data_IF_917905390337
#
_entry.id   IF_917905390337
#
_cell.length_a   1.000
_cell.length_b   1.000
_cell.length_c   1.000
_cell.angle_alpha   90.00
_cell.angle_beta   90.00
_cell.angle_gamma   90.00
#
_symmetry.space_group_name_H-M   'P 1'
#
loop_
_entity.id
_entity.type
_entity.pdbx_description
1 polymer ?
#
# COMPACT_ATOMS: atom_id res chain seq x y z
N UNK A 1 22.80 19.22 15.52
CA UNK A 1 22.58 18.48 13.85
C UNK A 1 22.48 16.68 13.92
N UNK A 2 21.42 16.18 14.33
CA UNK A 2 21.58 14.80 14.34
C UNK A 2 21.74 14.38 12.98
N UNK A 3 22.63 13.24 12.80
CA UNK A 3 22.64 12.75 11.34
C UNK A 3 21.70 11.90 11.42
N UNK A 4 20.75 11.62 10.38
CA UNK A 4 19.55 10.78 10.19
C UNK A 4 19.95 9.51 9.07
N UNK A 5 20.01 8.49 9.99
CA UNK A 5 21.22 7.25 9.55
C UNK A 5 20.04 6.90 8.63
N UNK A 6 20.31 7.15 7.22
CA UNK A 6 19.52 6.28 6.44
C UNK A 6 19.97 5.01 5.97
N UNK A 7 20.09 4.39 6.92
CA UNK A 7 19.85 2.89 6.23
C UNK A 7 18.67 1.95 6.12
N UNK A 8 19.03 2.60 4.95
CA UNK A 8 17.47 1.41 3.92
C UNK A 8 17.49 0.06 4.56
N UNK A 9 17.02 -0.20 5.23
CA UNK A 9 16.47 -1.93 5.61
C UNK A 9 16.48 -2.99 4.37
N UNK A 10 17.71 -3.07 4.17
CA UNK A 10 18.16 -4.29 2.73
C UNK A 10 16.97 -5.24 3.03
N UNK A 11 16.34 -6.28 4.11
CA UNK A 11 15.28 -6.39 3.97
C UNK A 11 13.92 -5.91 3.42
N UNK A 12 13.46 -4.95 4.03
CA UNK A 12 12.44 -4.62 3.47
C UNK A 12 12.75 -4.15 1.68
N UNK A 13 13.78 -3.55 1.36
CA UNK A 13 14.32 -3.34 0.10
C UNK A 13 14.15 -4.76 -0.91
N UNK A 14 14.78 -5.94 -0.27
CA UNK A 14 14.51 -7.40 -0.96
C UNK A 14 13.40 -7.92 -1.11
N UNK A 15 12.48 -7.74 -0.25
CA UNK A 15 10.80 -7.76 -0.22
C UNK A 15 10.24 -7.10 -0.84
N UNK A 16 10.40 -6.15 -1.59
CA UNK A 16 9.83 -5.28 -2.57
C UNK A 16 10.23 -6.02 -3.92
N UNK A 17 11.67 -5.79 -4.03
CA UNK A 17 11.69 -6.02 -5.08
C UNK A 17 11.69 -7.44 -5.72
N UNK A 18 11.67 -8.05 -4.69
CA UNK A 18 11.46 -9.34 -5.14
C UNK A 18 9.70 -9.74 -5.54
N UNK A 19 9.29 -9.16 -4.79
CA UNK A 19 7.59 -9.24 -5.12
C UNK A 19 7.12 -8.65 -6.72
N UNK A 20 7.96 -7.04 -6.88
CA UNK A 20 7.48 -6.54 -8.15
C UNK A 20 8.51 -7.28 -9.27
N UNK A 21 9.35 -8.03 -9.13
CA UNK A 21 9.93 -8.78 -10.18
C UNK A 21 9.29 -10.45 -9.90
N UNK A 22 8.89 -10.91 -9.54
CA UNK A 22 7.92 -12.07 -9.49
C UNK A 22 6.84 -11.55 -10.51
N UNK A 23 6.08 -10.72 -9.76
CA UNK A 23 5.24 -9.69 -10.28
C UNK A 23 4.84 -9.99 -12.18
N UNK A 24 6.15 -8.80 -12.18
CA UNK A 24 6.49 -8.42 -13.66
C UNK A 24 6.84 -9.74 -14.77
N UNK A 25 7.29 -10.61 -14.20
CA UNK A 25 7.70 -12.02 -14.86
C UNK A 25 6.53 -12.95 -14.94
N UNK A 26 6.00 -12.53 -13.91
CA UNK A 26 4.67 -14.14 -14.25
C UNK A 26 3.67 -13.22 -15.56
N UNK A 27 3.64 -11.35 -15.55
CA UNK A 27 3.00 -10.58 -16.04
C UNK A 27 3.56 -11.20 -17.59
N UNK A 28 4.76 -11.00 -17.42
CA UNK A 28 5.10 -11.34 -19.12
C UNK A 28 5.24 -12.25 -19.79
N UNK A 29 5.26 -13.48 -18.70
CA UNK A 29 5.65 -14.99 -19.05
C UNK A 29 3.82 -15.33 -19.58
N UNK A 30 3.20 -14.66 -19.01
CA UNK A 30 2.03 -15.29 -18.96
C UNK A 30 1.38 -14.92 -20.51
N UNK A 31 1.42 -13.44 -20.23
CA UNK A 31 0.90 -12.26 -21.84
C UNK A 31 1.59 -12.51 -23.21
N UNK A 32 3.21 -13.56 -22.66
CA UNK A 32 3.43 -13.67 -24.27
C UNK A 32 3.50 -15.07 -24.41
N UNK A 33 4.46 -16.10 -23.59
CA UNK A 33 4.01 -17.53 -23.44
C UNK A 33 2.19 -18.14 -23.54
N UNK A 34 1.30 -17.94 -22.87
CA UNK A 34 0.20 -18.56 -22.35
C UNK A 34 -0.86 -17.74 -23.50
N UNK A 35 -0.70 -16.81 -23.53
CA UNK A 35 -1.64 -16.51 -24.89
C UNK A 35 -1.09 -17.20 -26.43
N UNK A 36 0.26 -17.73 -25.92
CA UNK A 36 0.05 -18.65 -27.06
C UNK A 36 -0.18 -19.67 -27.88
N UNK A 37 -0.26 -20.37 -26.30
CA UNK A 37 -0.74 -21.61 -26.45
C UNK A 37 -1.97 -22.17 -25.84
N UNK A 38 -2.23 -21.36 -25.13
CA UNK A 38 -4.38 -22.04 -24.31
C UNK A 38 -5.03 -20.62 -24.70
N UNK A 39 -5.29 -19.80 -25.60
CA UNK A 39 -6.39 -18.96 -25.59
C UNK A 39 -7.55 -18.96 -24.72
N UNK A 40 -8.04 -19.95 -24.82
CA UNK A 40 -9.70 -20.08 -23.98
C UNK A 40 -10.00 -20.26 -22.62
N UNK A 41 -8.83 -21.39 -22.22
CA UNK A 41 -8.77 -21.55 -20.68
C UNK A 41 -8.26 -20.79 -20.13
N UNK A 42 -7.32 -19.46 -20.18
CA UNK A 42 -7.04 -18.62 -19.76
C UNK A 42 -7.89 -17.56 -19.18
N UNK A 43 -8.67 -17.03 -20.08
CA UNK A 43 -9.64 -16.05 -19.96
C UNK A 43 -10.51 -16.06 -18.48
N UNK A 44 -10.94 -17.71 -18.67
CA UNK A 44 -11.74 -17.75 -17.33
C UNK A 44 -11.58 -17.94 -16.22
N UNK A 45 -10.08 -17.92 -15.98
CA UNK A 45 -9.31 -17.37 -14.66
C UNK A 45 -8.37 -16.30 -13.88
N UNK A 46 -8.50 -15.83 -15.29
CA UNK A 46 -8.03 -14.33 -14.98
C UNK A 46 -8.64 -13.84 -13.93
N UNK A 47 -10.36 -13.25 -13.47
CA UNK A 47 -10.55 -12.41 -12.98
C UNK A 47 -9.86 -12.36 -11.20
N UNK A 48 -10.04 -14.15 -10.87
CA UNK A 48 -9.85 -15.14 -9.30
C UNK A 48 -8.57 -14.53 -9.19
N UNK A 49 -6.94 -14.95 -10.73
CA UNK A 49 -5.68 -14.87 -10.36
C UNK A 49 -5.61 -13.14 -10.06
N UNK A 50 -6.14 -11.97 -10.77
CA UNK A 50 -5.86 -10.84 -10.46
C UNK A 50 -6.03 -10.13 -9.13
N UNK A 51 -7.68 -10.68 -8.72
CA UNK A 51 -8.16 -10.70 -6.89
C UNK A 51 -7.18 -11.01 -6.17
N UNK A 52 -6.38 -12.31 -6.01
CA UNK A 52 -5.32 -12.83 -5.18
C UNK A 52 -3.90 -11.86 -5.36
N UNK A 53 -3.92 -11.62 -6.41
CA UNK A 53 -2.52 -10.65 -6.65
C UNK A 53 -2.65 -9.30 -5.96
N UNK A 54 -4.06 -8.56 -6.18
CA UNK A 54 -3.71 -7.33 -5.75
C UNK A 54 -4.30 -7.31 -3.89
N UNK A 55 -4.81 -8.51 -3.55
CA UNK A 55 -4.80 -8.89 -2.23
C UNK A 55 -3.58 -9.10 -1.38
N UNK A 56 -2.41 -9.86 -2.42
CA UNK A 56 -1.41 -10.09 -1.36
C UNK A 56 -0.70 -8.47 -1.99
N UNK A 57 -0.73 -7.97 -2.68
CA UNK A 57 -0.06 -6.62 -2.64
C UNK A 57 -0.73 -5.54 -1.81
N UNK A 58 -2.25 -5.13 -1.37
CA UNK A 58 -2.41 -4.36 -0.34
C UNK A 58 -2.49 -4.86 0.75
N UNK A 59 -2.26 -6.21 1.43
CA UNK A 59 -1.29 -6.65 2.62
C UNK A 59 -0.16 -6.16 2.42
N UNK A 60 0.76 -6.23 1.64
CA UNK A 60 2.10 -6.14 1.91
C UNK A 60 2.51 -4.34 1.72
N UNK A 61 1.08 -3.95 1.45
CA UNK A 61 1.45 -2.63 1.55
C UNK A 61 1.04 -1.80 2.57
N UNK A 62 0.28 -2.48 3.48
CA UNK A 62 -0.06 -1.93 4.88
C UNK A 62 1.16 -2.17 5.89
N UNK A 63 1.31 -3.14 5.22
CA UNK A 63 2.63 -4.25 6.48
C UNK A 63 3.58 -3.25 6.25
N UNK A 64 4.09 -2.56 5.12
CA UNK A 64 5.23 -2.25 4.84
C UNK A 64 5.08 -0.04 4.89
N UNK A 65 3.73 0.19 4.67
CA UNK A 65 3.26 1.61 4.65
C UNK A 65 3.86 2.54 4.01
N UNK A 66 3.29 4.05 3.78
CA UNK A 66 4.36 5.04 3.35
C UNK A 66 4.83 4.22 1.92
N UNK A 67 5.61 4.32 1.22
CA UNK A 67 5.61 4.46 -0.44
C UNK A 67 5.14 3.05 -1.08
N UNK A 68 4.40 2.13 -0.70
CA UNK A 68 3.44 1.12 -0.66
C UNK A 68 2.16 1.53 -1.04
N UNK A 69 1.55 1.61 0.65
CA UNK A 69 0.59 2.54 0.66
C UNK A 69 0.33 3.54 -0.93
N UNK A 70 0.97 4.67 -1.00
CA UNK A 70 1.06 5.61 -2.09
C UNK A 70 0.60 5.20 -3.37
N UNK A 71 1.82 4.11 -3.89
CA UNK A 71 1.60 3.66 -4.66
C UNK A 71 0.14 2.27 -5.16
N UNK A 72 0.01 1.53 -4.14
CA UNK A 72 -1.63 0.89 -4.15
C UNK A 72 -2.88 1.80 -4.58
N UNK A 73 -3.25 3.30 -4.13
CA UNK A 73 -3.79 4.57 -4.03
C UNK A 73 -3.29 4.81 -5.48
N UNK A 74 -2.24 4.97 -5.88
CA UNK A 74 -1.98 5.44 -7.26
C UNK A 74 -2.55 4.62 -8.05
N UNK A 75 -2.49 3.58 -8.37
CA UNK A 75 -2.36 1.94 -8.88
C UNK A 75 -3.98 1.95 -9.07
N UNK A 76 -4.87 1.98 -7.80
CA UNK A 76 -6.26 1.97 -7.88
C UNK A 76 -7.32 3.16 -8.73
N UNK A 77 -6.33 4.07 -9.04
CA UNK A 77 -6.97 5.58 -9.91
C UNK A 77 -6.38 5.31 -11.12
N UNK A 78 -6.35 4.03 -11.30
CA UNK A 78 -6.09 3.94 -12.97
C UNK A 78 -6.57 2.30 -13.49
N UNK A 79 -7.74 2.29 -13.40
CA UNK A 79 -9.21 1.79 -14.06
C UNK A 79 -8.99 1.98 -15.52
N UNK A 80 -8.25 2.76 -16.25
CA UNK A 80 -7.77 2.73 -17.74
C UNK A 80 -6.82 1.71 -17.89
N UNK A 81 -6.12 1.62 -16.95
CA UNK A 81 -4.58 0.14 -17.38
C UNK A 81 -5.01 -1.08 -16.20
N UNK A 82 -5.53 -0.86 -15.67
CA UNK A 82 -5.91 -2.01 -14.59
C UNK A 82 -7.18 -2.87 -14.78
N UNK A 83 -7.01 -4.43 -14.75
CA UNK A 83 -8.15 -4.86 -14.97
C UNK A 83 -9.15 -4.44 -13.30
N UNK A 84 -10.40 -4.95 -13.40
CA UNK A 84 -11.24 -3.95 -12.79
C UNK A 84 -11.16 -4.72 -11.26
N UNK A 85 -10.70 -6.17 -11.21
CA UNK A 85 -10.07 -6.96 -9.98
C UNK A 85 -9.37 -6.56 -9.63
N UNK A 86 -7.80 -5.51 -9.89
CA UNK A 86 -6.88 -5.44 -9.40
C UNK A 86 -7.84 -3.75 -8.19
N UNK A 87 -7.82 -2.83 -9.68
CA UNK A 87 -8.52 -1.45 -8.80
C UNK A 87 -9.43 -1.87 -7.53
N UNK A 88 -10.45 -2.40 -7.66
CA UNK A 88 -11.37 -2.45 -6.75
C UNK A 88 -11.14 -3.41 -5.10
N UNK A 89 -10.16 -4.42 -5.54
CA UNK A 89 -9.28 -4.76 -3.99
C UNK A 89 -8.16 -3.79 -3.93
N UNK A 90 -7.84 -2.79 -4.59
CA UNK A 90 -7.17 -1.72 -4.16
C UNK A 90 -7.56 -0.08 -3.50
N UNK A 91 -8.83 -0.26 -3.80
CA UNK A 91 -9.59 0.93 -3.68
C UNK A 91 -9.71 0.69 -2.07
N UNK A 92 -9.78 -0.49 -1.44
CA UNK A 92 -9.48 -0.43 -0.22
C UNK A 92 -8.03 -0.03 0.80
N UNK A 93 -6.91 0.48 0.12
CA UNK A 93 -5.98 1.20 0.32
C UNK A 93 -6.63 2.95 0.64
N UNK A 94 -7.62 3.52 -0.01
CA UNK A 94 -7.95 4.57 0.02
C UNK A 94 -8.47 4.79 1.20
N UNK A 95 -9.28 3.67 1.86
CA UNK A 95 -10.25 4.01 2.59
C UNK A 95 -9.97 3.50 4.25
N UNK A 96 -8.70 2.80 4.48
CA UNK A 96 -8.29 2.28 5.40
C UNK A 96 -7.08 2.27 5.78
N UNK A 97 -6.95 3.41 6.23
CA UNK A 97 -5.24 3.64 7.07
C UNK A 97 -5.85 3.53 8.41
N UNK A 98 -5.07 2.66 9.46
CA UNK A 98 -5.51 2.81 10.89
C UNK A 98 -4.53 4.23 11.56
N UNK A 99 -6.06 4.44 12.38
CA UNK A 99 -5.34 5.70 13.09
C UNK A 99 -4.04 5.00 13.79
N UNK A 100 -3.19 6.30 13.69
CA UNK A 100 -1.88 6.06 14.60
C UNK A 100 -2.51 6.37 16.27
N UNK A 101 -1.88 5.10 16.83
CA UNK A 101 -2.15 5.47 18.71
C UNK A 101 -1.78 7.11 18.94
N UNK A 102 -2.60 7.46 19.79
CA UNK A 102 -3.15 9.07 20.47
C UNK A 102 -1.78 8.93 21.68
N UNK A 103 -1.09 8.26 21.80
CA UNK A 103 0.55 8.45 22.61
C UNK A 103 0.66 8.76 21.65
N UNK A 104 1.28 8.43 20.78
CA UNK A 104 2.16 8.73 20.03
C UNK A 104 2.45 10.21 19.22
N UNK A 105 0.88 10.38 18.66
CA UNK A 105 0.53 11.69 18.49
C UNK A 105 0.68 12.84 19.51
N UNK A 106 0.18 12.45 20.91
CA UNK A 106 0.68 13.38 21.76
C UNK A 106 2.07 13.66 22.53
N UNK A 107 2.53 12.64 21.81
CA UNK A 107 4.59 13.09 22.15
C UNK A 107 5.29 13.79 21.22
N UNK A 108 4.36 13.92 19.96
CA UNK A 108 4.95 14.46 19.02
C UNK A 108 4.38 16.13 19.22
N UNK A 109 2.94 16.00 19.47
CA UNK A 109 1.98 17.66 19.69
C UNK A 109 3.22 18.61 21.17
N UNK A 110 3.44 17.28 21.99
CA UNK A 110 4.20 18.32 23.28
C UNK A 110 5.88 18.44 23.01
N UNK A 111 6.36 17.59 21.69
CA UNK A 111 7.79 17.87 21.45
C UNK A 111 7.30 19.50 20.53
N UNK A 112 6.91 19.35 19.36
CA UNK A 112 6.80 20.25 18.36
C UNK A 112 5.46 21.50 18.81
N UNK A 113 4.49 21.31 19.77
CA UNK A 113 3.65 22.52 20.36
C UNK A 113 3.95 22.45 21.30
N UNK A 114 5.31 22.78 22.38
CA UNK A 114 4.48 22.28 23.84
C UNK A 114 4.11 23.23 25.23
N UNK A 115 2.78 24.30 24.30
CA UNK A 115 2.17 24.93 25.07
C UNK A 115 0.72 24.54 24.47
N UNK A 116 0.61 23.50 23.64
CA UNK A 116 -0.55 22.80 23.18
C UNK A 116 -2.03 22.39 23.81
N UNK A 117 -1.98 22.10 24.76
CA UNK A 117 -2.43 22.35 26.52
C UNK A 117 -3.17 23.70 26.60
N UNK A 118 -2.88 24.73 26.30
CA UNK A 118 -3.03 26.30 26.63
C UNK A 118 -3.52 26.74 25.21
N UNK A 119 -3.50 26.11 24.16
CA UNK A 119 -4.31 26.73 22.73
C UNK A 119 -5.38 26.16 22.69
N UNK A 120 -5.54 24.62 23.02
CA UNK A 120 -7.46 24.33 22.53
C UNK A 120 -7.54 24.04 23.49
N UNK A 121 -9.17 24.00 23.83
CA UNK A 121 -9.64 23.84 24.94
C UNK A 121 -10.11 22.40 24.67
N UNK A 122 -10.00 21.26 24.17
CA UNK A 122 -10.33 20.22 24.28
C UNK A 122 -9.58 19.39 22.73
N UNK A 123 -8.82 18.69 22.88
CA UNK A 123 -8.39 17.51 22.45
C UNK A 123 -8.82 15.75 22.37
N UNK A 124 -9.83 15.81 20.96
CA UNK A 124 -10.16 14.17 21.24
C UNK A 124 -8.81 13.22 21.32
N UNK A 125 -8.98 12.33 21.92
CA UNK A 125 -7.94 11.29 21.68
C UNK A 125 -8.01 9.99 20.66
N UNK A 126 -9.50 9.62 20.39
CA UNK A 126 -9.99 9.12 18.90
C UNK A 126 -9.32 10.06 17.79
N UNK A 127 -8.75 9.56 16.78
CA UNK A 127 -8.52 10.38 15.71
C UNK A 127 -9.70 9.41 14.74
N UNK A 128 -10.28 10.81 14.18
CA UNK A 128 -11.46 11.08 13.40
C UNK A 128 -11.56 10.27 12.24
N UNK A 129 -9.93 10.60 11.54
CA UNK A 129 -9.38 10.23 10.16
C UNK A 129 -7.80 9.90 10.25
N UNK A 130 -7.40 9.37 9.46
CA UNK A 130 -5.67 9.24 8.65
C UNK A 130 -5.52 9.92 7.67
N UNK A 131 -4.26 11.08 7.49
CA UNK A 131 -3.44 11.65 6.23
C UNK A 131 -2.86 10.92 5.83
#
# INVERSE_FOLDING_TARGET
MPETNIAIDRERYRRITWFFARVILHLVWYDIVVKRIIPGRVMSTRPVRWRNISRRFRLLAIDMGGVLIKLGQFLSSRVDVLPPEITEELQGLQDEVPPVPSPAILAVLQTELPDFAERFTEIDPEPLAAA
#
